data_IF_940633472382
#
_entry.id   IF_940633472382
#
_cell.length_a   1.000
_cell.length_b   1.000
_cell.length_c   1.000
_cell.angle_alpha   90.00
_cell.angle_beta   90.00
_cell.angle_gamma   90.00
#
_symmetry.space_group_name_H-M   'P 1'
#
loop_
_entity.id
_entity.type
_entity.pdbx_description
1 polymer ?
#
# COMPACT_ATOMS: atom_id res chain seq x y z
N UNK A 1 2.74 15.90 8.65
CA UNK A 1 2.04 15.54 7.58
C UNK A 1 3.29 14.31 6.95
N UNK A 2 4.59 14.73 6.59
CA UNK A 2 5.56 13.70 6.54
C UNK A 2 5.76 12.33 6.99
N UNK A 3 5.57 12.54 8.28
CA UNK A 3 5.64 11.38 9.27
C UNK A 3 4.01 10.54 9.10
N UNK A 4 2.95 11.11 9.03
CA UNK A 4 1.78 10.54 9.11
C UNK A 4 1.74 9.56 7.11
N UNK A 5 2.75 10.15 6.00
CA UNK A 5 2.73 10.03 4.94
C UNK A 5 4.07 8.70 5.19
N UNK A 6 4.32 8.34 5.74
CA UNK A 6 5.43 7.51 6.32
C UNK A 6 4.90 6.31 6.68
N UNK A 7 3.92 6.26 7.58
CA UNK A 7 2.90 5.80 8.64
C UNK A 7 2.03 4.56 7.38
N UNK A 8 1.50 5.75 6.57
CA UNK A 8 0.36 5.18 5.80
C UNK A 8 1.36 4.40 4.80
N UNK A 9 2.53 4.75 4.38
CA UNK A 9 3.30 3.83 3.82
C UNK A 9 3.60 2.49 3.85
N UNK A 10 4.26 2.72 5.22
CA UNK A 10 4.54 1.10 5.99
C UNK A 10 3.32 0.58 6.19
N UNK A 11 2.27 0.85 6.26
CA UNK A 11 0.70 0.23 6.14
C UNK A 11 0.43 -0.33 5.12
N UNK A 12 0.73 0.51 3.92
CA UNK A 12 0.06 -0.44 2.38
C UNK A 12 1.49 -1.24 2.41
N UNK A 13 2.40 -1.03 2.71
CA UNK A 13 3.73 -1.82 2.32
C UNK A 13 3.39 -3.45 2.95
N UNK A 14 3.14 -3.49 3.95
CA UNK A 14 2.83 -4.60 5.21
C UNK A 14 1.91 -5.20 4.56
N UNK A 15 0.86 -4.86 3.83
CA UNK A 15 0.12 -5.88 3.07
C UNK A 15 0.57 -6.65 1.87
N UNK A 16 1.73 -5.94 1.11
CA UNK A 16 2.17 -6.68 -0.23
C UNK A 16 1.13 -6.66 -0.89
N UNK A 17 1.05 -7.70 -1.86
CA UNK A 17 0.14 -7.99 -2.68
C UNK A 17 -1.28 -8.32 -2.56
N UNK A 18 -1.52 -8.13 -1.31
CA UNK A 18 -3.27 -8.00 -0.88
C UNK A 18 -3.48 -6.64 -1.07
N UNK A 19 -2.73 -5.49 -1.19
CA UNK A 19 -3.55 -4.10 -1.19
C UNK A 19 -3.88 -3.67 0.06
N UNK A 20 -4.29 -2.88 0.34
CA UNK A 20 -4.64 -1.76 1.28
C UNK A 20 -5.93 -1.35 0.90
N UNK A 21 -7.10 -1.69 0.90
CA UNK A 21 -8.36 -0.75 0.53
C UNK A 21 -8.04 0.79 1.31
N UNK A 22 -8.35 1.70 0.57
CA UNK A 22 -8.18 3.14 1.23
C UNK A 22 -9.49 3.26 2.04
N UNK A 23 -10.10 2.68 2.65
CA UNK A 23 -11.34 2.92 3.64
C UNK A 23 -10.44 2.27 4.74
N UNK A 24 -9.83 1.25 4.69
CA UNK A 24 -8.59 0.61 5.77
C UNK A 24 -7.98 1.51 6.32
N UNK A 25 -7.60 2.60 5.45
CA UNK A 25 -6.20 3.39 5.38
C UNK A 25 -6.82 4.17 6.59
N UNK A 26 -7.49 5.00 6.47
CA UNK A 26 -7.90 5.44 7.87
C UNK A 26 -7.55 5.07 9.33
N UNK A 27 -8.08 3.74 9.45
CA UNK A 27 -8.34 3.03 10.45
C UNK A 27 -6.89 2.57 10.59
N UNK A 28 -6.22 1.75 9.54
CA UNK A 28 -4.76 1.75 10.22
C UNK A 28 -3.80 2.96 10.47
N UNK A 29 -4.03 3.95 9.99
CA UNK A 29 -3.16 5.29 10.82
C UNK A 29 -3.54 6.11 11.20
N UNK A 30 -4.45 5.50 12.31
CA UNK A 30 -5.60 6.26 12.94
C UNK A 30 -4.55 6.91 14.34
N UNK A 31 -3.97 5.96 15.07
CA UNK A 31 -2.86 5.89 16.13
C UNK A 31 -1.90 7.20 15.78
N UNK A 32 -0.99 6.63 14.42
CA UNK A 32 0.29 7.98 13.23
C UNK A 32 -0.62 9.35 13.41
N UNK A 33 -2.25 9.43 13.27
CA UNK A 33 -2.60 10.88 12.81
C UNK A 33 -2.54 11.44 14.55
N UNK A 34 -3.13 10.39 15.52
CA UNK A 34 -3.03 11.25 16.82
C UNK A 34 -1.87 11.54 17.72
N UNK A 35 -0.91 10.90 17.01
CA UNK A 35 0.71 11.53 17.87
C UNK A 35 0.86 12.68 16.85
N UNK A 36 0.53 12.60 15.22
CA UNK A 36 1.05 13.88 14.67
C UNK A 36 0.19 14.95 14.78
N UNK A 37 -0.56 14.90 15.58
CA UNK A 37 -1.67 16.09 16.20
C UNK A 37 -2.42 15.85 14.75
N UNK A 38 -2.66 15.31 13.39
CA UNK A 38 -3.58 16.10 12.43
C UNK A 38 -4.46 14.85 12.40
N UNK A 39 -5.74 15.77 12.57
CA UNK A 39 -6.62 14.71 12.41
C UNK A 39 -7.02 14.53 10.97
N UNK A 40 -7.76 13.50 11.03
CA UNK A 40 -7.99 13.06 9.30
C UNK A 40 -8.96 13.60 9.02
N UNK A 41 -9.73 14.24 8.90
CA UNK A 41 -10.59 15.39 8.20
C UNK A 41 -10.29 14.77 6.45
N UNK A 42 -11.47 15.56 5.70
CA UNK A 42 -11.25 15.33 4.30
C UNK A 42 -9.90 15.95 3.56
N UNK A 43 -9.52 17.17 4.07
CA UNK A 43 -8.19 17.84 3.56
C UNK A 43 -7.17 16.82 3.54
N UNK A 44 -7.15 16.43 4.97
CA UNK A 44 -6.13 15.73 5.24
C UNK A 44 -6.18 14.54 4.25
N UNK A 45 -7.28 13.90 4.79
CA UNK A 45 -7.61 12.42 3.79
C UNK A 45 -6.95 12.99 2.35
N UNK A 46 -7.25 13.71 1.89
CA UNK A 46 -7.37 14.23 0.16
C UNK A 46 -5.89 14.31 -0.47
N UNK A 47 -5.29 15.35 0.53
CA UNK A 47 -4.05 15.56 0.11
C UNK A 47 -2.86 14.26 0.87
N UNK A 48 -3.52 13.72 1.80
CA UNK A 48 -2.59 12.25 1.85
C UNK A 48 -2.29 11.04 0.75
N UNK A 49 -3.97 10.85 0.47
CA UNK A 49 -4.27 10.05 -0.81
C UNK A 49 -3.69 10.20 -1.56
N UNK A 50 -3.44 12.05 -2.43
CA UNK A 50 -2.75 12.32 -3.46
C UNK A 50 -0.94 12.49 -3.27
N UNK A 51 -0.37 12.78 -2.38
CA UNK A 51 0.80 11.57 -1.80
C UNK A 51 1.45 10.54 -2.28
N UNK A 52 0.35 9.81 -1.34
CA UNK A 52 0.70 8.84 -1.87
C UNK A 52 0.89 8.22 -2.91
N UNK A 53 -0.57 8.67 -4.07
CA UNK A 53 -0.65 8.72 -5.71
C UNK A 53 0.65 8.78 -6.48
N UNK A 54 1.15 9.81 -5.62
CA UNK A 54 2.25 10.86 -6.26
C UNK A 54 3.77 9.67 -6.37
N UNK A 55 3.77 8.80 -5.20
CA UNK A 55 4.61 7.84 -5.79
C UNK A 55 4.89 6.83 -6.43
N UNK A 56 6.28 6.67 -7.27
CA UNK A 56 6.24 5.70 -8.28
C UNK A 56 5.89 4.34 -7.88
N UNK A 57 6.43 4.27 -6.38
CA UNK A 57 5.96 2.91 -5.93
C UNK A 57 4.92 2.59 -5.52
N UNK A 58 4.01 3.42 -5.89
CA UNK A 58 2.49 3.06 -5.15
C UNK A 58 1.21 2.99 -6.16
N UNK A 59 0.46 2.14 -6.35
CA UNK A 59 -0.25 2.19 -7.71
C UNK A 59 -1.53 2.01 -6.61
N UNK A 60 -2.52 2.94 -7.45
CA UNK A 60 -4.10 3.09 -6.86
C UNK A 60 -4.96 1.60 -8.20
N UNK A 61 -5.53 0.82 -7.64
CA UNK A 61 -6.18 -0.14 -8.12
C UNK A 61 -7.74 -0.14 -7.76
N UNK A 62 -8.38 -0.37 -9.30
CA UNK A 62 -9.69 -0.71 -8.51
C UNK A 62 -9.81 -2.43 -8.04
N UNK A 63 -10.31 -2.73 -6.82
CA UNK A 63 -10.70 -4.64 -7.22
C UNK A 63 -9.82 -5.05 -6.29
N UNK A 64 -10.67 -6.29 -5.69
CA UNK A 64 -9.57 -7.34 -4.98
C UNK A 64 -8.21 -8.09 -5.44
N UNK A 65 -8.11 -7.60 -7.11
CA UNK A 65 -7.67 -8.65 -7.83
C UNK A 65 -5.93 -8.15 -8.46
N UNK A 66 -4.93 -8.84 -8.39
CA UNK A 66 -3.59 -8.96 -9.21
C UNK A 66 -3.74 -8.96 -10.59
N UNK A 67 -3.31 -7.39 -11.57
CA UNK A 67 -3.77 -7.84 -12.68
C UNK A 67 -4.96 -6.22 -13.09
N UNK A 68 -5.84 -5.84 -11.81
CA UNK A 68 -6.73 -4.44 -11.82
C UNK A 68 -6.27 -3.65 -12.76
N UNK A 69 -7.10 -2.59 -13.65
CA UNK A 69 -6.14 -1.49 -14.12
C UNK A 69 -6.10 -0.73 -13.26
N UNK A 70 -4.59 -0.30 -13.28
CA UNK A 70 -4.26 0.65 -12.51
C UNK A 70 -5.09 1.92 -12.77
N UNK A 71 -5.53 2.72 -11.83
CA UNK A 71 -6.55 3.79 -12.03
C UNK A 71 -5.36 5.20 -11.87
N UNK A 72 -5.17 5.90 -12.69
CA UNK A 72 -4.54 7.16 -12.43
C UNK A 72 -5.78 8.09 -11.80
N UNK A 73 -6.01 8.36 -10.42
CA UNK A 73 -7.07 9.53 -9.81
C UNK A 73 -6.41 10.66 -10.53
N UNK A 74 -7.96 11.03 -11.34
CA UNK A 74 -8.36 12.08 -12.16
C UNK A 74 -7.38 13.24 -10.99
N UNK A 75 -7.26 14.41 -10.89
CA UNK A 75 -6.95 15.56 -9.92
C UNK A 75 -8.04 15.99 -9.09
N UNK A 76 -9.57 15.03 -9.93
CA UNK A 76 -10.59 15.43 -9.46
C UNK A 76 -11.77 13.84 -9.02
N UNK A 77 -10.76 13.15 -8.76
CA UNK A 77 -10.99 11.94 -7.85
C UNK A 77 -11.02 12.07 -6.59
N UNK A 78 -11.70 12.30 -5.84
CA UNK A 78 -12.26 12.56 -4.06
C UNK A 78 -12.34 11.39 -3.50
N UNK A 79 -11.63 11.54 -2.29
CA UNK A 79 -11.13 10.07 -1.13
C UNK A 79 -12.39 9.25 -1.53
N UNK A 80 -13.62 9.68 -1.14
CA UNK A 80 -14.95 9.05 -1.35
C UNK A 80 -15.36 8.33 -2.77
N UNK A 81 -14.79 8.82 -3.81
CA UNK A 81 -14.97 7.96 -5.35
C UNK A 81 -13.96 6.89 -4.86
N UNK A 82 -12.82 6.89 -4.61
CA UNK A 82 -11.88 6.23 -4.42
C UNK A 82 -12.15 4.54 -3.40
N UNK A 83 -12.64 5.25 -2.21
CA UNK A 83 -13.63 4.20 -1.67
C UNK A 83 -14.88 3.87 -1.78
N UNK A 84 -15.52 4.24 -2.67
CA UNK A 84 -16.84 4.02 -3.30
C UNK A 84 -16.62 2.97 -4.46
N UNK A 85 -15.50 2.86 -4.95
CA UNK A 85 -15.14 2.11 -6.18
C UNK A 85 -14.28 0.79 -5.64
N UNK A 86 -13.89 0.63 -4.17
CA UNK A 86 -13.38 -0.48 -3.35
C UNK A 86 -11.87 -0.23 -3.68
N UNK A 87 -10.91 0.69 -4.27
CA UNK A 87 -9.82 0.95 -4.86
C UNK A 87 -8.68 1.05 -3.62
N UNK A 88 -7.80 0.26 -3.69
CA UNK A 88 -6.66 0.02 -2.87
C UNK A 88 -5.40 0.23 -3.21
N UNK A 89 -4.69 0.76 -2.51
CA UNK A 89 -3.29 0.88 -2.57
C UNK A 89 -2.16 -0.22 -2.33
N UNK A 90 -1.67 -0.30 -3.86
CA UNK A 90 -0.61 -1.44 -3.76
C UNK A 90 0.55 -1.22 -4.30
N UNK A 91 1.22 -1.35 -2.88
CA UNK A 91 2.84 -1.12 -3.83
C UNK A 91 3.35 -2.05 -4.69
N UNK A 92 4.36 -1.36 -5.58
CA UNK A 92 4.95 -2.21 -7.04
C UNK A 92 5.94 -3.52 -6.39
N UNK A 93 5.96 -4.64 -7.42
CA UNK A 93 6.51 -5.63 -6.95
C UNK A 93 8.15 -5.62 -6.40
N UNK A 94 8.79 -4.75 -7.14
CA UNK A 94 9.95 -4.15 -6.91
C UNK A 94 9.94 -3.91 -5.25
N UNK A 95 9.08 -3.15 -4.78
CA UNK A 95 9.56 -2.81 -3.45
C UNK A 95 9.05 -3.22 -2.42
N UNK A 96 7.66 -4.23 -3.29
CA UNK A 96 7.15 -5.18 -1.90
C UNK A 96 8.52 -5.98 -1.29
N UNK A 97 8.94 -6.53 -2.21
CA UNK A 97 10.08 -7.74 -2.58
C UNK A 97 11.44 -6.98 -1.47
N UNK A 98 11.24 -6.00 -1.39
CA UNK A 98 12.30 -5.13 -0.13
C UNK A 98 11.88 -5.77 1.17
N UNK A 99 10.32 -5.57 1.40
CA UNK A 99 9.63 -5.80 2.51
C UNK A 99 9.85 -7.25 2.79
N UNK A 100 10.14 -8.36 1.69
CA UNK A 100 10.01 -9.86 1.82
C UNK A 100 11.48 -10.02 2.21
N UNK A 101 12.13 -9.34 2.47
CA UNK A 101 13.71 -9.37 2.80
C UNK A 101 14.68 -9.80 1.39
N UNK A 102 14.20 -9.65 0.08
CA UNK A 102 14.46 -10.16 -1.05
C UNK A 102 15.40 -8.67 -1.99
N UNK A 103 16.42 -8.52 -1.52
CA UNK A 103 17.42 -7.65 -1.90
C UNK A 103 18.06 -8.76 -3.76
N UNK A 104 18.17 -7.80 -4.16
CA UNK A 104 19.02 -8.31 -5.53
C UNK A 104 18.33 -9.71 -6.57
N UNK A 105 17.73 -9.08 -7.22
CA UNK A 105 17.34 -10.14 -8.10
C UNK A 105 18.16 -10.06 -9.60
N UNK A 106 19.51 -9.40 -9.92
CA UNK A 106 19.85 -9.45 -10.81
C UNK A 106 21.70 -9.50 -10.76
N UNK A 107 22.43 -9.38 -9.27
CA UNK A 107 23.89 -9.13 -9.04
C UNK A 107 24.59 -10.34 -8.40
N UNK A 108 23.72 -11.29 -7.96
CA UNK A 108 24.64 -12.39 -6.95
C UNK A 108 24.20 -13.72 -6.71
N UNK A 109 23.19 -14.32 -7.26
CA UNK A 109 22.37 -15.60 -6.69
C UNK A 109 22.18 -16.32 -7.62
N UNK A 110 23.15 -17.92 -7.83
CA UNK A 110 22.78 -18.76 -8.91
C UNK A 110 21.40 -19.56 -8.90
N UNK A 111 21.12 -19.34 -6.95
CA UNK A 111 19.98 -19.40 -6.70
C UNK A 111 18.65 -18.49 -6.54
N UNK A 112 17.79 -18.73 -7.75
CA UNK A 112 16.94 -17.80 -8.18
C UNK A 112 15.76 -17.85 -7.17
N UNK A 113 15.07 -17.21 -6.29
CA UNK A 113 14.13 -18.15 -5.89
C UNK A 113 12.97 -18.08 -6.31
N UNK A 114 11.99 -19.32 -6.28
CA UNK A 114 11.11 -20.00 -6.60
C UNK A 114 10.09 -19.02 -6.44
N UNK A 115 8.99 -19.24 -7.38
CA UNK A 115 7.71 -18.51 -7.36
C UNK A 115 7.16 -19.10 -6.03
N UNK A 116 7.01 -20.46 -5.59
CA UNK A 116 6.07 -21.07 -4.45
C UNK A 116 6.74 -20.32 -3.18
N UNK A 117 8.34 -20.35 -2.59
CA UNK A 117 8.86 -19.28 -2.08
C UNK A 117 8.61 -18.47 -1.85
N UNK A 118 8.61 -17.61 -2.78
CA UNK A 118 8.00 -15.89 -2.69
C UNK A 118 6.46 -16.25 -2.06
N UNK A 119 6.02 -16.97 -2.74
CA UNK A 119 4.29 -16.72 -2.48
C UNK A 119 4.36 -17.07 -1.00
N UNK A 120 5.47 -18.00 -0.22
CA UNK A 120 4.62 -18.79 1.18
C UNK A 120 5.16 -17.28 1.89
N UNK A 121 6.41 -16.56 1.68
CA UNK A 121 6.93 -15.30 2.31
C UNK A 121 5.82 -14.20 1.57
N UNK A 122 5.01 -14.14 0.94
CA UNK A 122 4.02 -13.01 1.10
C UNK A 122 2.82 -13.48 1.98
N UNK A 123 2.44 -15.20 1.72
CA UNK A 123 1.51 -15.16 2.93
C UNK A 123 2.01 -14.75 4.27
N UNK A 124 3.07 -15.44 5.10
CA UNK A 124 3.37 -15.28 5.98
C UNK A 124 3.65 -13.57 6.39
N UNK A 125 4.00 -12.95 5.57
CA UNK A 125 4.02 -11.61 5.49
C UNK A 125 2.54 -10.98 5.99
N UNK A 126 1.58 -10.92 5.17
CA UNK A 126 0.23 -11.09 5.15
C UNK A 126 -0.39 -11.56 6.17
N UNK A 127 -0.18 -12.82 7.00
CA UNK A 127 -1.17 -13.16 8.42
C UNK A 127 -1.03 -12.35 9.72
N UNK A 128 0.69 -11.10 9.27
CA UNK A 128 0.71 -9.94 10.38
C UNK A 128 -0.73 -9.03 10.62
N UNK A 129 -1.27 -8.80 8.87
CA UNK A 129 -2.09 -7.91 8.66
C UNK A 129 -3.39 -8.33 8.81
N UNK A 130 -3.46 -9.60 8.73
CA UNK A 130 -5.06 -10.20 9.36
C UNK A 130 -5.56 -9.86 10.77
N UNK A 131 -6.13 -9.08 11.03
CA UNK A 131 -7.26 -8.97 12.06
C UNK A 131 -7.91 -9.88 11.76
N UNK A 132 -7.97 -10.76 13.19
CA UNK A 132 -9.26 -11.38 13.47
C UNK A 132 -10.28 -10.84 13.65
#
# INVERSE_FOLDING_TARGET
MDTLVAAALEEVCARLSRGLPVTDLWAAISGASEVAGLPLDPAVKHVLLARLTALPVISLVEGEREGAPCFHPAEKDSVEEAERRGAQLVATAAFRDNFLGIYDHNRCSDSKMSANQKKTLECIGASRCASL
#
